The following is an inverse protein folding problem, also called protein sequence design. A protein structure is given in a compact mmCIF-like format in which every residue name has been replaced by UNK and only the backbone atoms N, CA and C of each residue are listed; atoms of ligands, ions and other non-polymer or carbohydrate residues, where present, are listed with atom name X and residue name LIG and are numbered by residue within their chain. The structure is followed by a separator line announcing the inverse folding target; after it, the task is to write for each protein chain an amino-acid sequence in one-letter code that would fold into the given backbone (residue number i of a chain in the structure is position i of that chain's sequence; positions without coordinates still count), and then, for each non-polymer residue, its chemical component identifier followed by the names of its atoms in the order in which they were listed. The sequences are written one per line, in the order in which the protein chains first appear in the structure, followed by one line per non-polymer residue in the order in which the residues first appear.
data_IF_531790518814
#
_entry.id   IF_531790518814
#
_cell.length_a   1.000
_cell.length_b   1.000
_cell.length_c   1.000
_cell.angle_alpha   90.00
_cell.angle_beta   90.00
_cell.angle_gamma   90.00
#
_symmetry.space_group_name_H-M   'P 1'
#
loop_
_entity.id
_entity.type
_entity.pdbx_description
1 polymer ?
#
# COMPACT_ATOMS: atom_id res chain seq x y z
N UNK A 1 41.19 -38.31 41.62
CA UNK A 1 40.53 -36.87 42.06
C UNK A 1 40.43 -36.68 40.59
N UNK A 2 39.18 -36.39 40.70
CA UNK A 2 38.61 -35.71 39.39
C UNK A 2 37.48 -34.01 39.95
N UNK A 3 38.18 -33.14 39.00
CA UNK A 3 37.22 -31.54 39.71
C UNK A 3 36.24 -31.76 38.93
N UNK A 4 34.74 -31.69 39.12
CA UNK A 4 34.00 -31.15 38.27
C UNK A 4 34.22 -29.79 38.04
N UNK A 5 34.16 -28.99 37.33
CA UNK A 5 33.86 -27.61 37.04
C UNK A 5 32.46 -27.41 36.67
N UNK A 6 32.02 -26.23 37.74
CA UNK A 6 30.58 -26.03 37.90
C UNK A 6 30.01 -24.57 36.23
N UNK A 7 29.07 -25.17 35.99
CA UNK A 7 28.53 -24.68 34.87
C UNK A 7 27.43 -23.33 35.59
N UNK A 8 28.00 -22.46 35.12
CA UNK A 8 26.87 -21.41 35.44
C UNK A 8 25.59 -20.95 34.84
N UNK A 9 24.29 -20.76 34.98
CA UNK A 9 23.11 -20.40 34.45
C UNK A 9 23.22 -19.12 33.55
N UNK A 10 23.17 -19.21 32.28
CA UNK A 10 22.79 -18.08 31.41
C UNK A 10 21.74 -17.53 31.78
N UNK A 11 21.84 -15.90 32.14
CA UNK A 11 20.70 -15.48 32.51
C UNK A 11 19.89 -14.91 31.31
N UNK A 12 18.75 -15.05 30.50
CA UNK A 12 18.48 -14.92 29.67
C UNK A 12 17.44 -13.69 30.17
N UNK A 13 18.04 -12.58 29.60
CA UNK A 13 17.55 -10.75 29.46
C UNK A 13 16.52 -11.26 27.96
N UNK A 14 15.17 -11.23 28.53
CA UNK A 14 13.98 -10.92 27.39
C UNK A 14 14.12 -9.37 27.70
N UNK A 15 14.19 -9.19 26.22
CA UNK A 15 14.04 -7.75 26.30
C UNK A 15 12.43 -7.20 25.29
N UNK A 16 11.94 -6.69 26.37
CA UNK A 16 10.04 -6.26 25.94
C UNK A 16 10.41 -4.94 25.48
N UNK A 17 10.55 -5.03 23.93
CA UNK A 17 9.66 -3.73 23.28
C UNK A 17 9.18 -3.23 23.14
N UNK A 18 8.35 -2.19 24.42
CA UNK A 18 7.07 -1.82 24.14
C UNK A 18 7.28 -1.11 22.96
N UNK A 19 6.59 -1.59 21.90
CA UNK A 19 5.95 -0.59 20.86
C UNK A 19 3.97 -0.17 21.54
N UNK A 20 4.42 0.90 22.11
CA UNK A 20 3.74 2.36 22.20
C UNK A 20 2.90 2.68 20.88
N UNK A 21 1.55 2.19 20.75
CA UNK A 21 0.33 2.80 20.00
C UNK A 21 0.34 4.12 20.22
N UNK A 22 0.97 4.87 19.37
CA UNK A 22 0.23 6.61 19.36
C UNK A 22 -0.85 6.37 18.14
N UNK A 23 -1.53 5.71 18.40
CA UNK A 23 -2.82 6.07 17.12
C UNK A 23 -3.11 7.35 18.31
N UNK A 24 -2.39 8.93 17.62
CA UNK A 24 -3.43 10.31 17.79
C UNK A 24 -4.42 10.36 16.94
N UNK A 25 -5.05 11.22 17.63
CA UNK A 25 -6.78 11.04 17.22
C UNK A 25 -6.62 11.99 15.88
N UNK A 26 -6.61 11.77 14.47
CA UNK A 26 -6.40 13.07 13.77
C UNK A 26 -7.93 13.14 13.18
N UNK A 27 -9.03 13.36 13.98
CA UNK A 27 -10.06 13.84 13.93
C UNK A 27 -10.66 14.55 14.45
N UNK A 28 -10.61 15.86 14.08
CA UNK A 28 -11.38 17.20 14.03
C UNK A 28 -10.40 17.90 13.27
N UNK A 29 -10.72 18.55 12.00
CA UNK A 29 -10.70 19.87 11.29
C UNK A 29 -12.22 20.02 10.91
N UNK A 30 -12.32 21.42 11.82
CA UNK A 30 -13.36 22.34 11.86
C UNK A 30 -13.16 22.97 10.44
N UNK A 31 -13.84 22.76 9.34
CA UNK A 31 -13.85 23.31 8.11
C UNK A 31 -15.14 23.99 8.19
N UNK A 32 -14.79 25.68 9.06
CA UNK A 32 -15.89 26.52 8.98
C UNK A 32 -15.14 27.72 8.36
N UNK A 33 -15.18 28.32 7.40
CA UNK A 33 -15.93 29.49 7.00
C UNK A 33 -15.68 29.75 5.37
N UNK A 34 -16.99 30.40 4.90
CA UNK A 34 -17.43 30.67 4.12
C UNK A 34 -16.78 31.20 2.76
N UNK A 35 -17.82 30.57 1.47
CA UNK A 35 -17.02 31.06 0.34
C UNK A 35 -16.82 32.90 0.10
N UNK A 36 -16.37 34.23 -0.10
CA UNK A 36 -16.31 35.26 -0.75
C UNK A 36 -17.01 35.09 -2.07
N UNK A 37 -18.30 35.89 -2.37
CA UNK A 37 -18.85 35.74 -3.11
C UNK A 37 -18.20 37.25 -4.59
N UNK A 38 -17.55 36.57 -4.56
CA UNK A 38 -16.96 38.32 -5.79
C UNK A 38 -16.70 37.93 -7.02
N UNK A 39 -17.75 37.98 -7.99
CA UNK A 39 -17.97 38.33 -9.50
C UNK A 39 -17.43 39.43 -10.14
N UNK A 40 -16.64 39.26 -10.36
CA UNK A 40 -15.79 40.29 -11.05
C UNK A 40 -15.24 39.79 -12.66
N UNK A 41 -16.08 39.18 -13.72
CA UNK A 41 -16.19 38.96 -14.98
C UNK A 41 -14.65 40.00 -15.57
N UNK A 42 -13.38 39.98 -15.36
CA UNK A 42 -12.72 40.89 -16.39
C UNK A 42 -11.84 39.45 -17.74
N UNK A 43 -12.12 40.13 -18.19
CA UNK A 43 -11.26 39.04 -19.31
C UNK A 43 -10.64 39.78 -20.13
N UNK A 44 -9.25 39.13 -20.30
CA UNK A 44 -8.50 39.50 -20.98
C UNK A 44 -7.35 38.13 -21.43
N UNK A 45 -7.45 38.21 -22.68
CA UNK A 45 -7.35 36.61 -23.09
C UNK A 45 -5.72 36.79 -24.15
N UNK A 46 -4.53 36.99 -23.25
CA UNK A 46 -3.54 36.98 -23.84
C UNK A 46 -2.57 36.44 -23.00
N UNK A 47 -2.50 35.44 -21.99
CA UNK A 47 -1.48 34.68 -21.04
C UNK A 47 -1.60 33.08 -21.72
N UNK A 48 -0.40 32.55 -22.30
CA UNK A 48 -0.44 31.20 -22.65
C UNK A 48 -0.64 30.27 -21.14
N UNK A 49 -1.49 29.60 -21.12
CA UNK A 49 -2.46 29.12 -20.30
C UNK A 49 -0.81 27.96 -19.47
N UNK A 50 0.04 28.65 -18.22
CA UNK A 50 0.26 28.11 -17.24
C UNK A 50 -0.44 26.92 -16.95
N UNK A 51 -0.47 25.84 -17.25
CA UNK A 51 -1.59 24.78 -16.43
C UNK A 51 -1.10 24.88 -15.08
N UNK A 52 -1.53 25.87 -14.20
CA UNK A 52 -1.37 25.64 -12.72
C UNK A 52 -2.10 24.30 -12.78
N UNK A 53 -1.46 23.04 -12.38
CA UNK A 53 -2.16 22.31 -11.49
C UNK A 53 -2.37 22.37 -10.49
N UNK A 54 -3.36 23.06 -10.18
CA UNK A 54 -4.72 23.62 -9.19
C UNK A 54 -4.68 22.36 -8.30
N UNK A 55 -4.68 22.65 -6.96
CA UNK A 55 -4.59 21.75 -6.21
C UNK A 55 -6.26 21.10 -5.96
N UNK A 56 -6.43 20.95 -7.09
CA UNK A 56 -8.29 20.13 -6.99
C UNK A 56 -7.82 18.76 -5.74
N UNK A 57 -9.03 19.09 -5.19
CA UNK A 57 -9.04 18.22 -4.00
C UNK A 57 -8.67 16.64 -4.99
N UNK A 58 -7.81 15.93 -4.69
CA UNK A 58 -7.46 14.31 -5.22
C UNK A 58 -8.77 13.53 -4.76
N UNK A 59 -9.57 13.52 -5.74
CA UNK A 59 -10.96 12.49 -5.27
C UNK A 59 -10.12 11.16 -5.07
N UNK A 60 -10.78 11.01 -3.98
CA UNK A 60 -10.23 9.43 -3.20
C UNK A 60 -10.40 8.29 -4.20
N UNK A 61 -9.22 7.95 -4.70
CA UNK A 61 -9.49 7.02 -5.98
C UNK A 61 -9.82 5.64 -5.07
N UNK A 62 -11.13 5.05 -5.63
CA UNK A 62 -11.50 3.91 -5.00
C UNK A 62 -10.65 2.55 -5.48
N UNK A 63 -9.78 2.75 -4.42
CA UNK A 63 -8.81 1.24 -5.22
C UNK A 63 -9.34 0.00 -5.32
N UNK A 64 -9.84 -0.78 -6.17
CA UNK A 64 -10.60 -1.94 -6.14
C UNK A 64 -9.13 -2.96 -5.88
N UNK A 65 -9.62 -4.11 -5.61
CA UNK A 65 -8.69 -5.37 -5.49
C UNK A 65 -7.48 -5.50 -6.41
N UNK A 66 -8.19 -5.39 -8.04
CA UNK A 66 -7.08 -5.62 -8.76
C UNK A 66 -6.25 -4.72 -8.66
N UNK A 67 -6.40 -3.32 -8.71
CA UNK A 67 -5.85 -2.33 -9.00
C UNK A 67 -5.01 -2.21 -7.95
N UNK A 68 -5.07 -2.80 -6.30
CA UNK A 68 -4.39 -3.10 -5.45
C UNK A 68 -2.94 -3.94 -5.33
N UNK A 69 -3.55 -5.16 -5.84
CA UNK A 69 -3.06 -6.56 -6.53
C UNK A 69 -1.64 -5.87 -7.48
N UNK A 70 -2.46 -5.20 -8.28
CA UNK A 70 -0.74 -4.63 -9.85
C UNK A 70 -0.43 -3.72 -9.40
N UNK A 71 -0.60 -2.70 -8.24
CA UNK A 71 0.04 -1.37 -8.01
C UNK A 71 1.49 -2.40 -7.02
N UNK A 72 0.82 -3.21 -5.99
CA UNK A 72 1.72 -4.21 -5.26
C UNK A 72 2.94 -5.17 -5.91
N UNK A 73 2.16 -5.84 -7.81
CA UNK A 73 3.07 -6.52 -8.24
C UNK A 73 4.10 -5.62 -8.84
N UNK A 74 3.76 -4.30 -9.32
CA UNK A 74 4.66 -3.25 -10.02
C UNK A 74 5.37 -2.86 -9.11
N UNK A 75 5.19 -2.86 -7.72
CA UNK A 75 6.37 -2.29 -6.59
C UNK A 75 7.23 -3.16 -6.18
N UNK A 76 6.54 -4.52 -6.26
CA UNK A 76 7.48 -5.41 -5.45
C UNK A 76 7.67 -6.47 -5.90
N UNK A 77 7.25 -6.84 -7.38
CA UNK A 77 7.83 -7.41 -8.84
C UNK A 77 6.75 -8.71 -8.50
N UNK A 78 6.97 -9.40 -9.77
CA UNK A 78 6.50 -10.96 -10.15
C UNK A 78 5.69 -11.42 -8.99
N UNK A 79 7.03 -11.66 -7.86
CA UNK A 79 7.13 -13.11 -6.69
C UNK A 79 6.04 -12.37 -5.53
N UNK A 80 5.52 -11.07 -5.87
CA UNK A 80 4.81 -10.64 -4.92
C UNK A 80 3.18 -11.52 -4.69
N UNK A 81 2.91 -11.47 -6.12
CA UNK A 81 1.46 -12.55 -6.93
C UNK A 81 1.45 -13.64 -5.81
N UNK A 82 2.15 -14.47 -5.13
CA UNK A 82 1.91 -15.57 -4.15
C UNK A 82 1.47 -15.34 -3.28
N UNK A 83 2.18 -13.87 -2.39
CA UNK A 83 1.67 -12.85 -1.50
C UNK A 83 -0.03 -12.14 -1.26
N UNK A 84 -0.33 -12.07 -2.39
CA UNK A 84 -1.19 -11.57 -2.58
C UNK A 84 -2.86 -12.04 -2.92
N UNK A 85 -2.81 -13.23 -3.61
CA UNK A 85 -3.55 -14.05 -3.93
C UNK A 85 -4.71 -14.62 -2.48
N UNK A 86 -4.70 -14.19 -1.41
CA UNK A 86 -5.40 -15.15 -0.65
C UNK A 86 -5.63 -13.58 0.00
N UNK A 87 -5.03 -12.68 0.73
CA UNK A 87 -5.42 -11.59 1.28
C UNK A 87 -6.51 -10.48 0.50
N UNK A 88 -5.80 -10.46 -0.96
CA UNK A 88 -6.39 -9.59 -1.64
C UNK A 88 -7.49 -9.67 -2.85
N UNK A 89 -7.07 -11.09 -3.30
CA UNK A 89 -7.97 -11.21 -4.50
C UNK A 89 -8.85 -11.86 -4.24
N UNK A 90 -8.58 -12.77 -3.04
CA UNK A 90 -9.87 -13.42 -2.15
C UNK A 90 -10.89 -12.81 -1.36
N UNK A 91 -9.98 -12.04 -0.77
CA UNK A 91 -11.01 -11.15 0.51
C UNK A 91 -11.83 -9.83 -0.01
N UNK A 92 -13.25 -10.27 -0.70
CA UNK A 92 -13.81 -9.30 -2.08
C UNK A 92 -14.17 -8.60 -0.82
N UNK A 93 -14.85 -8.73 0.48
CA UNK A 93 -15.94 -7.91 1.20
C UNK A 93 -14.87 -6.33 1.73
N UNK A 94 -13.81 -6.80 1.48
CA UNK A 94 -12.86 -5.83 2.07
C UNK A 94 -12.50 -4.77 1.19
N UNK A 95 -11.82 -5.77 -0.50
CA UNK A 95 -10.87 -4.81 -1.10
C UNK A 95 -11.89 -4.13 -2.33
N UNK A 96 -13.42 -4.81 -2.24
CA UNK A 96 -13.92 -4.67 -2.90
C UNK A 96 -13.88 -4.96 -4.38
N UNK A 97 -15.12 -4.55 -5.57
CA UNK A 97 -15.09 -5.25 -6.85
C UNK A 97 -16.14 -5.82 -6.99
N UNK A 98 -17.01 -5.62 -7.97
CA UNK A 98 -17.89 -6.56 -8.61
C UNK A 98 -17.08 -7.38 -9.23
N UNK A 99 -17.83 -8.50 -9.46
CA UNK A 99 -17.37 -9.74 -10.03
C UNK A 99 -17.14 -9.42 -11.87
N UNK A 100 -16.01 -9.29 -12.26
CA UNK A 100 -15.62 -9.50 -13.54
C UNK A 100 -16.28 -10.45 -14.20
N UNK A 101 -16.72 -10.27 -15.66
CA UNK A 101 -17.26 -11.45 -16.32
C UNK A 101 -16.21 -12.51 -16.90
N UNK A 102 -14.75 -11.69 -16.96
CA UNK A 102 -13.71 -12.47 -17.24
C UNK A 102 -13.20 -13.57 -16.25
N UNK A 103 -13.61 -13.44 -14.96
CA UNK A 103 -13.45 -14.52 -13.92
C UNK A 103 -14.49 -15.24 -13.93
N UNK A 104 -15.12 -15.66 -14.69
CA UNK A 104 -16.09 -16.68 -14.57
C UNK A 104 -15.89 -17.51 -16.05
N UNK A 105 -14.81 -17.55 -16.52
CA UNK A 105 -14.80 -18.46 -17.54
C UNK A 105 -14.40 -19.88 -17.27
N UNK A 106 -14.95 -20.68 -17.83
CA UNK A 106 -14.82 -22.08 -17.64
C UNK A 106 -13.85 -22.67 -18.80
N UNK A 107 -12.99 -23.71 -18.13
CA UNK A 107 -12.06 -24.42 -18.96
C UNK A 107 -12.70 -25.86 -19.40
N UNK A 108 -12.47 -26.46 -19.99
CA UNK A 108 -12.53 -27.92 -19.84
C UNK A 108 -11.38 -29.09 -19.33
N UNK A 109 -11.86 -29.73 -18.76
CA UNK A 109 -11.47 -30.63 -17.40
C UNK A 109 -10.33 -31.34 -18.14
N UNK A 110 -9.47 -32.53 -17.31
CA UNK A 110 -9.40 -33.60 -18.43
C UNK A 110 -9.79 -34.64 -18.60
N UNK A 111 -11.30 -34.71 -17.99
CA UNK A 111 -12.45 -35.50 -18.24
C UNK A 111 -13.16 -34.90 -19.33
N UNK A 112 -12.89 -33.80 -20.32
CA UNK A 112 -14.03 -33.11 -21.10
C UNK A 112 -15.18 -32.35 -20.44
N UNK A 113 -15.47 -32.50 -19.48
CA UNK A 113 -16.53 -31.61 -18.52
C UNK A 113 -16.48 -30.06 -18.54
N UNK A 114 -16.79 -29.31 -18.40
CA UNK A 114 -16.31 -27.92 -18.09
C UNK A 114 -16.51 -27.49 -16.78
N UNK A 115 -15.26 -26.89 -16.28
CA UNK A 115 -15.04 -26.54 -14.86
C UNK A 115 -14.25 -25.02 -14.50
N UNK A 116 -14.63 -24.34 -13.06
CA UNK A 116 -14.51 -23.34 -13.53
C UNK A 116 -13.05 -23.18 -13.64
N UNK A 117 -12.41 -22.23 -14.56
CA UNK A 117 -11.05 -21.95 -14.95
C UNK A 117 -9.89 -21.66 -13.32
N UNK A 118 -10.91 -20.58 -12.52
CA UNK A 118 -10.04 -20.56 -11.49
C UNK A 118 -11.61 -20.58 -10.39
N UNK A 119 -11.70 -21.75 -9.99
CA UNK A 119 -12.66 -21.83 -9.09
C UNK A 119 -12.77 -21.36 -7.17
N UNK A 120 -11.34 -20.79 -6.61
CA UNK A 120 -11.80 -19.76 -6.00
C UNK A 120 -12.40 -18.70 -6.40
N UNK A 121 -12.06 -17.86 -7.87
CA UNK A 121 -12.23 -16.65 -7.91
C UNK A 121 -13.55 -16.85 -8.72
N UNK A 122 -14.75 -17.81 -8.75
CA UNK A 122 -16.09 -17.73 -9.07
C UNK A 122 -16.76 -17.22 -8.52
N UNK A 123 -17.44 -16.07 -8.76
CA UNK A 123 -18.17 -14.67 -8.32
C UNK A 123 -19.27 -14.54 -9.17
N UNK A 124 -19.99 -15.59 -10.05
CA UNK A 124 -21.52 -15.15 -10.47
C UNK A 124 -22.11 -16.03 -9.65
N UNK A 125 -21.62 -17.70 -9.48
CA UNK A 125 -22.67 -18.65 -9.14
C UNK A 125 -22.94 -18.95 -7.82
N UNK A 126 -22.32 -18.37 -6.66
CA UNK A 126 -22.97 -18.48 -5.27
C UNK A 126 -23.96 -17.80 -5.15
N UNK A 127 -25.17 -18.24 -4.59
CA UNK A 127 -26.37 -17.14 -4.91
C UNK A 127 -26.82 -16.70 -4.35
N UNK A 128 -26.12 -16.01 -2.94
CA UNK A 128 -25.73 -14.84 -2.18
C UNK A 128 -26.13 -13.52 -2.56
N UNK A 129 -27.35 -12.80 -1.90
CA UNK A 129 -26.91 -11.08 -2.72
C UNK A 129 -25.77 -10.23 -2.57
N UNK A 130 -24.85 -10.91 -1.61
CA UNK A 130 -23.40 -9.94 -1.76
C UNK A 130 -22.85 -9.99 -2.85
N UNK A 131 -22.80 -11.01 -4.00
CA UNK A 131 -22.28 -10.88 -5.17
C UNK A 131 -21.97 -10.24 -6.19
N UNK A 132 -23.54 -9.40 -6.69
CA UNK A 132 -23.76 -8.94 -7.63
C UNK A 132 -23.72 -7.28 -6.98
N UNK A 133 -23.06 -7.09 -6.14
CA UNK A 133 -23.15 -5.96 -5.58
C UNK A 133 -22.35 -5.50 -4.55
N UNK A 134 -20.31 -5.51 -4.26
CA UNK A 134 -19.77 -5.52 -3.36
C UNK A 134 -19.74 -3.75 -3.07
N UNK A 135 -20.43 -3.72 -2.70
CA UNK A 135 -20.76 -2.09 -2.39
C UNK A 135 -19.39 -1.55 -1.55
N UNK A 136 -18.72 -0.75 -1.93
CA UNK A 136 -17.29 -0.15 -1.39
C UNK A 136 -18.20 0.34 -0.08
N UNK A 137 -17.98 -0.93 1.22
CA UNK A 137 -18.12 -0.77 2.58
C UNK A 137 -17.05 0.46 2.69
N UNK A 138 -17.69 1.49 3.10
CA UNK A 138 -16.80 2.73 3.78
C UNK A 138 -16.35 2.17 5.37
N UNK A 139 -17.37 1.40 5.84
CA UNK A 139 -16.79 0.64 7.09
C UNK A 139 -15.52 -0.67 7.35
N UNK A 140 -15.49 -0.96 6.26
CA UNK A 140 -14.59 -2.37 6.30
C UNK A 140 -13.53 -1.43 6.34
N UNK A 141 -12.62 -0.28 6.59
CA UNK A 141 -11.82 0.22 6.87
C UNK A 141 -10.63 -0.58 7.64
N UNK A 142 -10.95 -0.54 8.80
CA UNK A 142 -10.18 -1.48 9.81
C UNK A 142 -9.09 -3.16 9.46
N UNK A 143 -10.67 -3.66 8.50
CA UNK A 143 -10.33 -5.18 8.35
C UNK A 143 -8.92 -4.71 6.99
N UNK A 144 -9.44 -3.70 6.11
CA UNK A 144 -8.75 -3.51 4.94
C UNK A 144 -7.53 -2.97 5.46
N UNK A 145 -6.87 -2.51 6.61
CA UNK A 145 -6.38 -1.45 6.53
C UNK A 145 -5.41 -2.58 7.38
N UNK A 146 -5.67 -3.69 8.32
CA UNK A 146 -5.09 -4.66 9.02
C UNK A 146 -4.81 -5.63 7.87
N UNK A 147 -5.13 -6.29 6.25
CA UNK A 147 -5.07 -7.20 5.46
C UNK A 147 -3.59 -6.27 4.83
N UNK A 148 -3.83 -5.12 4.40
CA UNK A 148 -2.82 -3.78 3.84
C UNK A 148 -1.29 -4.29 4.85
N UNK A 149 -1.56 -3.89 6.17
CA UNK A 149 -0.37 -4.07 7.40
C UNK A 149 0.24 -5.51 6.84
N UNK A 150 -0.87 -6.31 6.77
CA UNK A 150 -0.15 -7.87 6.59
C UNK A 150 0.50 -8.17 5.46
N UNK A 151 0.30 -8.12 4.26
CA UNK A 151 0.36 -8.38 2.93
C UNK A 151 1.65 -6.88 3.01
N UNK A 152 1.97 -6.03 3.42
CA UNK A 152 3.09 -4.48 3.31
C UNK A 152 4.21 -5.71 3.93
N UNK A 153 3.56 -5.66 5.13
CA UNK A 153 4.66 -6.62 5.97
C UNK A 153 5.15 -7.54 4.95
N UNK A 154 4.84 -8.98 4.95
CA UNK A 154 5.36 -10.02 3.97
C UNK A 154 6.37 -10.05 3.18
N UNK A 155 4.91 -8.83 2.27
CA UNK A 155 6.21 -8.30 1.07
C UNK A 155 7.70 -7.64 1.25
N UNK A 156 7.62 -6.74 2.47
CA UNK A 156 8.95 -6.00 2.91
C UNK A 156 9.97 -7.15 3.35
N UNK A 157 9.23 -8.28 4.21
CA UNK A 157 10.35 -8.82 4.69
C UNK A 157 10.58 -10.00 3.70
N UNK A 158 10.38 -9.95 2.69
CA UNK A 158 10.88 -10.74 1.41
C UNK A 158 12.02 -10.24 0.90
N UNK A 159 13.26 -10.89 1.07
CA UNK A 159 14.75 -10.12 -0.12
C UNK A 159 14.24 -10.22 -0.97
N UNK A 160 13.73 -10.88 -2.35
CA UNK A 160 13.19 -10.87 -3.60
C UNK A 160 12.45 -9.84 -3.74
N UNK A 161 11.53 -9.41 -2.99
CA UNK A 161 10.26 -8.50 -3.35
C UNK A 161 11.10 -6.77 -2.96
N UNK A 162 11.57 -7.41 -2.12
CA UNK A 162 12.39 -5.60 -1.12
C UNK A 162 13.63 -5.54 -2.24
N UNK A 163 14.51 -6.03 -3.20
CA UNK A 163 15.13 -5.89 -4.05
C UNK A 163 15.03 -5.56 -5.02
N UNK A 164 13.81 -5.92 -5.50
CA UNK A 164 13.16 -5.64 -6.36
C UNK A 164 12.52 -3.67 -6.41
N UNK A 165 12.06 -3.86 -5.69
CA UNK A 165 11.34 -2.41 -4.78
C UNK A 165 12.19 -1.31 -5.14
N UNK A 166 13.68 -1.81 -4.74
CA UNK A 166 14.50 -1.40 -4.69
C UNK A 166 15.63 -0.64 -5.83
N UNK A 167 15.20 -1.99 -6.70
CA UNK A 167 16.12 -1.48 -7.94
C UNK A 167 15.31 -0.48 -8.56
N UNK A 168 13.75 -0.32 -8.29
CA UNK A 168 12.80 0.71 -9.08
C UNK A 168 13.67 1.88 -8.74
N UNK A 169 14.30 2.34 -7.63
CA UNK A 169 14.82 3.59 -7.01
C UNK A 169 15.80 3.49 -7.64
N UNK A 170 16.87 2.82 -7.55
CA UNK A 170 18.23 3.26 -8.12
C UNK A 170 18.66 2.64 -9.42
N UNK A 171 17.83 1.96 -9.80
CA UNK A 171 18.45 0.96 -10.97
C UNK A 171 18.93 0.03 -10.99
N UNK A 172 19.52 -0.48 -9.80
CA UNK A 172 19.91 -1.51 -9.60
C UNK A 172 19.78 -2.44 -8.19
N UNK A 173 20.32 -3.42 -7.69
CA UNK A 173 19.76 -4.19 -6.51
C UNK A 173 20.81 -2.97 -4.93
N UNK A 174 21.28 -2.23 -5.23
CA UNK A 174 22.32 -1.43 -4.21
C UNK A 174 21.04 0.06 -3.60
N UNK A 175 21.67 -0.73 -2.01
CA UNK A 175 20.72 0.28 -1.26
C UNK A 175 21.03 1.96 -1.41
N UNK A 176 19.54 2.19 -1.64
CA UNK A 176 19.58 4.02 -2.49
C UNK A 176 20.46 5.01 -1.29
N UNK A 177 21.07 5.42 -1.48
CA UNK A 177 20.91 6.80 -0.52
C UNK A 177 20.04 7.70 0.03
N UNK A 178 20.19 7.92 1.50
CA UNK A 178 18.76 8.87 1.99
C UNK A 178 18.98 9.96 1.58
N UNK A 179 17.80 10.08 0.31
CA UNK A 179 18.14 11.93 -0.29
C UNK A 179 16.85 11.81 -0.76
N UNK A 180 15.95 13.11 -0.84
CA UNK A 180 14.99 13.96 -1.15
C UNK A 180 14.53 13.09 -2.42
N UNK A 181 15.10 12.85 -3.37
CA UNK A 181 15.08 12.27 -4.65
C UNK A 181 14.44 10.93 -4.30
N UNK A 182 15.44 10.05 -3.78
CA UNK A 182 15.07 8.47 -3.29
C UNK A 182 13.86 8.34 -2.85
N UNK A 183 13.12 8.94 -2.00
CA UNK A 183 12.40 8.49 -1.26
C UNK A 183 11.06 9.55 -1.53
N UNK A 184 10.83 10.29 -2.75
CA UNK A 184 10.05 11.08 -3.67
C UNK A 184 9.98 9.95 -4.60
N UNK A 185 10.62 9.45 -5.17
CA UNK A 185 10.40 8.16 -6.12
C UNK A 185 10.33 6.63 -5.17
N UNK A 186 10.36 6.45 -4.29
CA UNK A 186 9.68 5.41 -3.15
C UNK A 186 8.53 5.80 -2.94
N UNK A 187 7.84 7.04 -2.93
CA UNK A 187 6.81 7.35 -2.74
C UNK A 187 5.46 7.18 -3.86
N UNK A 188 6.52 7.76 -5.63
CA UNK A 188 5.84 7.94 -6.48
C UNK A 188 5.39 6.17 -6.99
N UNK A 189 6.44 4.93 -6.50
CA UNK A 189 6.42 3.83 -7.09
C UNK A 189 4.72 3.76 -6.61
N UNK A 190 4.18 3.49 -5.35
CA UNK A 190 2.59 3.40 -5.14
C UNK A 190 1.72 4.04 -5.73
N UNK A 191 2.32 5.30 -5.51
CA UNK A 191 0.97 6.65 -5.88
C UNK A 191 1.31 7.45 -7.63
N UNK A 192 1.20 6.63 -8.72
CA UNK A 192 1.55 7.41 -9.56
C UNK A 192 1.19 8.36 -10.20
N UNK A 193 -0.03 8.60 -10.13
CA UNK A 193 -0.98 9.43 -10.50
C UNK A 193 -1.28 10.94 -9.79
N UNK A 194 -0.47 11.23 -8.67
CA UNK A 194 -0.47 12.25 -7.76
C UNK A 194 0.25 13.09 -7.53
N UNK A 195 -0.17 14.28 -7.04
CA UNK A 195 0.50 15.36 -7.11
C UNK A 195 1.83 15.31 -6.46
N UNK A 196 2.90 15.99 -6.31
CA UNK A 196 4.39 15.27 -5.59
C UNK A 196 4.28 15.49 -4.04
N UNK A 197 4.77 14.79 -3.24
CA UNK A 197 4.71 14.79 -2.07
C UNK A 197 4.83 15.50 -1.09
N UNK A 198 4.06 16.31 0.08
CA UNK A 198 4.73 17.76 0.72
C UNK A 198 5.88 17.43 1.24
N UNK A 199 6.92 18.00 1.03
CA UNK A 199 7.71 18.65 1.59
C UNK A 199 8.39 17.71 3.21
N UNK A 200 7.33 18.04 4.22
CA UNK A 200 7.16 17.26 5.35
C UNK A 200 6.88 15.94 5.64
N UNK A 201 6.57 15.20 4.76
CA UNK A 201 6.44 13.41 4.69
C UNK A 201 7.54 13.41 3.88
N UNK A 202 8.61 13.92 3.01
CA UNK A 202 9.57 13.21 2.85
C UNK A 202 10.41 13.63 3.89
N UNK A 203 10.40 14.73 4.60
CA UNK A 203 11.18 15.19 5.65
C UNK A 203 11.06 13.74 7.07
N UNK A 204 9.78 13.10 7.02
CA UNK A 204 9.87 12.51 8.23
C UNK A 204 9.89 11.17 7.84
N UNK A 205 9.93 10.91 6.39
CA UNK A 205 10.68 9.18 5.88
C UNK A 205 11.94 9.71 5.71
N UNK A 206 12.78 10.56 5.40
CA UNK A 206 14.26 10.67 5.73
C UNK A 206 14.48 10.35 7.10
N UNK A 207 14.11 11.43 8.33
CA UNK A 207 14.29 10.93 9.14
C UNK A 207 14.23 9.29 9.88
N UNK A 208 13.54 8.23 9.17
CA UNK A 208 13.55 7.02 9.30
C UNK A 208 15.00 6.76 8.58
N UNK A 209 15.59 7.41 7.83
CA UNK A 209 16.49 6.73 7.53
C UNK A 209 17.99 7.76 7.77
N UNK A 210 18.91 6.64 8.09
CA UNK A 210 20.25 7.08 8.64
C UNK A 210 21.35 8.01 7.45
N UNK A 211 21.36 9.55 8.01
CA UNK A 211 22.20 9.95 6.82
C UNK A 211 23.70 9.20 6.74
N UNK A 212 23.92 9.21 5.26
CA UNK A 212 24.55 8.49 5.02
C UNK A 212 24.70 7.06 4.17
N UNK A 213 24.00 6.54 4.70
CA UNK A 213 24.35 5.05 4.82
C UNK A 213 23.31 4.49 5.43
N UNK A 214 21.83 4.05 5.03
CA UNK A 214 20.97 3.81 5.39
C UNK A 214 20.80 2.08 5.65
N UNK A 215 20.45 1.70 6.44
CA UNK A 215 20.31 0.08 6.27
C UNK A 215 18.99 -0.53 5.84
N UNK A 216 19.32 -1.87 5.05
CA UNK A 216 17.90 -2.50 4.59
C UNK A 216 16.88 -2.64 5.16
N UNK A 217 17.08 -2.81 6.68
CA UNK A 217 15.66 -2.58 7.40
C UNK A 217 15.09 -0.84 7.69
N UNK A 218 15.49 -0.21 7.57
CA UNK A 218 15.35 1.31 7.32
C UNK A 218 14.98 1.79 6.01
N UNK A 219 15.48 1.15 5.22
CA UNK A 219 14.25 0.89 3.92
C UNK A 219 13.10 0.41 4.00
N UNK A 220 13.14 -0.93 4.42
CA UNK A 220 12.16 -2.22 5.13
C UNK A 220 10.78 -1.31 5.44
N UNK A 221 11.08 -0.40 6.69
CA UNK A 221 10.63 0.67 7.18
C UNK A 221 9.57 1.44 6.75
N UNK A 222 10.60 2.67 5.76
CA UNK A 222 10.11 3.50 5.55
C UNK A 222 8.94 3.19 3.63
N UNK A 223 9.49 1.87 3.40
CA UNK A 223 8.28 0.77 2.22
C UNK A 223 7.11 0.91 3.27
N UNK A 224 7.31 0.39 4.49
CA UNK A 224 6.16 -0.42 5.10
C UNK A 224 5.25 0.95 5.62
N UNK A 225 5.79 2.17 6.23
CA UNK A 225 5.26 3.15 6.17
C UNK A 225 4.05 3.95 5.45
N UNK A 226 4.81 3.29 3.63
CA UNK A 226 3.90 4.58 2.50
C UNK A 226 3.08 3.44 1.83
N UNK A 227 3.36 2.00 1.42
CA UNK A 227 2.29 1.04 1.35
C UNK A 227 1.49 0.56 2.37
N UNK A 228 1.20 1.21 3.54
CA UNK A 228 -0.20 0.93 4.58
C UNK A 228 -0.40 2.36 4.90
N UNK A 229 0.11 3.87 4.03
CA UNK A 229 -0.88 4.55 4.45
C UNK A 229 -1.72 4.74 3.91
N UNK A 230 -2.88 4.96 4.51
CA UNK A 230 -4.31 4.95 4.36
C UNK A 230 -4.56 6.74 3.52
N UNK A 231 -3.65 7.62 3.00
CA UNK A 231 -4.00 8.37 2.24
C UNK A 231 -3.95 7.66 0.57
N UNK A 232 -4.21 6.70 0.76
CA UNK A 232 -4.26 5.95 -0.97
C UNK A 232 -5.26 4.55 -0.93
N UNK A 233 -5.84 4.55 0.43
CA UNK A 233 -7.07 3.42 1.04
C UNK A 233 -8.26 3.84 1.11
N UNK A 234 -8.97 4.74 1.09
CA UNK A 234 -10.08 5.12 0.98
C UNK A 234 -10.51 6.63 2.04
N UNK A 235 -11.62 6.74 1.43
CA UNK A 235 -12.73 8.24 2.29
C UNK A 235 -12.63 7.59 4.08
#
# INVERSE_FOLDING_TARGET
MFRRKSLKPLKTVAFIVGLGLFFQDCGKSQWNTDPPSDTTFGTNPTDPAVFQKDSASVAAILTDRYATSNTLVAVFGPSASSALLTPVEQNRSDFGSPCSIYENYNTINSTGGTVAANPPEKCSLDPGPANLGASVLPTATVSRQANMAHICSSLIGNTTTMNYALALITGDSSLPAASSDNVTKMIRLFYTNFPDPPAALIQSLLAMLSPGAPTLVQWQAAFYTVCVSSYWQVL
#
